data_IF_663988404110
#
_entry.id   IF_663988404110
#
_cell.length_a   1.000
_cell.length_b   1.000
_cell.length_c   1.000
_cell.angle_alpha   90.00
_cell.angle_beta   90.00
_cell.angle_gamma   90.00
#
_symmetry.space_group_name_H-M   'P 1'
#
loop_
_entity.id
_entity.type
_entity.pdbx_description
1 polymer ?
#
# COMPACT_ATOMS: atom_id res chain seq x y z
N UNK A 1 1.28 6.00 14.11
CA UNK A 1 1.61 7.03 12.96
C UNK A 1 2.89 7.77 12.87
N UNK A 2 3.23 8.05 13.76
CA UNK A 2 4.45 9.05 13.46
C UNK A 2 5.91 8.09 13.33
N UNK A 3 5.83 6.60 13.74
CA UNK A 3 6.77 5.97 13.09
C UNK A 3 7.05 5.30 12.15
N UNK A 4 5.09 5.48 11.24
CA UNK A 4 5.49 4.24 9.95
C UNK A 4 5.74 5.72 8.80
N UNK A 5 5.39 6.89 8.98
CA UNK A 5 6.08 8.15 8.35
C UNK A 5 7.39 8.19 8.40
N UNK A 6 8.06 7.94 9.64
CA UNK A 6 9.61 8.06 10.18
C UNK A 6 10.10 6.85 9.24
N UNK A 7 9.61 5.88 9.42
CA UNK A 7 10.15 4.38 8.91
C UNK A 7 11.41 4.76 7.06
N UNK A 8 10.64 5.95 6.57
CA UNK A 8 11.32 6.31 5.34
C UNK A 8 10.88 5.15 4.35
N UNK A 9 10.86 5.51 2.99
CA UNK A 9 10.40 4.83 1.81
C UNK A 9 10.85 3.12 1.91
N UNK A 10 11.86 2.91 1.81
CA UNK A 10 12.69 1.31 1.56
C UNK A 10 12.09 0.73 2.51
N UNK A 11 12.02 1.00 4.15
CA UNK A 11 11.59 0.58 5.00
C UNK A 11 9.83 0.19 5.14
N UNK A 12 9.47 1.04 4.69
CA UNK A 12 7.15 1.05 4.11
C UNK A 12 7.50 0.05 3.02
N UNK A 13 8.20 -0.30 1.87
CA UNK A 13 8.12 -0.82 0.89
C UNK A 13 8.40 -2.67 1.41
N UNK A 14 9.50 -2.29 1.78
CA UNK A 14 9.79 -4.04 2.73
C UNK A 14 8.68 -4.85 3.36
N UNK A 15 8.01 -3.81 4.68
CA UNK A 15 6.80 -4.47 4.87
C UNK A 15 5.75 -4.75 4.55
N UNK A 16 5.57 -4.25 3.26
CA UNK A 16 4.24 -4.31 2.44
C UNK A 16 4.72 -5.49 1.63
N UNK A 17 5.98 -5.16 1.41
CA UNK A 17 6.61 -6.86 0.31
C UNK A 17 6.58 -8.03 1.30
N UNK A 18 6.68 -7.93 2.41
CA UNK A 18 6.56 -9.45 2.96
C UNK A 18 5.33 -9.76 3.17
N UNK A 19 4.06 -8.54 3.61
CA UNK A 19 3.17 -8.77 3.47
C UNK A 19 2.40 -9.54 2.81
N UNK A 20 2.36 -8.63 1.19
CA UNK A 20 2.37 -9.53 0.29
C UNK A 20 3.13 -10.98 -0.34
N UNK A 21 4.11 -10.97 0.48
CA UNK A 21 4.59 -12.53 0.23
C UNK A 21 3.70 -13.57 0.95
N UNK A 22 2.95 -13.14 2.08
CA UNK A 22 2.03 -13.76 3.09
C UNK A 22 1.00 -14.00 2.51
N UNK A 23 0.64 -13.39 1.83
CA UNK A 23 -0.81 -13.05 1.45
C UNK A 23 -0.50 -14.10 -0.28
N UNK A 24 0.66 -14.29 -0.76
CA UNK A 24 1.34 -14.75 -1.95
C UNK A 24 1.08 -16.38 -1.79
N UNK A 25 1.37 -16.90 -0.43
CA UNK A 25 1.37 -17.98 0.06
C UNK A 25 -0.36 -18.80 0.69
N UNK A 26 -0.91 -17.59 0.33
CA UNK A 26 -2.57 -17.79 0.57
C UNK A 26 -3.35 -17.76 -0.50
N UNK A 27 -2.78 -18.23 -1.42
CA UNK A 27 -4.04 -17.66 -2.47
C UNK A 27 -5.18 -18.35 -3.18
N UNK A 28 -4.37 -19.84 -2.57
CA UNK A 28 -5.53 -20.38 -2.71
C UNK A 28 -7.11 -20.50 -1.66
N UNK A 29 -6.57 -19.96 -0.43
CA UNK A 29 -7.49 -19.67 0.40
C UNK A 29 -8.50 -18.38 -0.20
N UNK A 30 -7.36 -17.01 -0.39
CA UNK A 30 -8.18 -15.86 -0.79
C UNK A 30 -9.09 -16.18 -2.46
N UNK A 31 -8.48 -17.49 -3.35
CA UNK A 31 -9.07 -17.89 -4.13
C UNK A 31 -10.63 -18.01 -3.49
N UNK A 32 -10.65 -19.05 -2.46
CA UNK A 32 -11.67 -19.81 -2.06
C UNK A 32 -12.66 -19.03 -1.73
N UNK A 33 -12.22 -17.73 -1.11
CA UNK A 33 -12.73 -16.83 -0.39
C UNK A 33 -13.42 -15.75 -1.03
N UNK A 34 -12.77 -15.85 -2.31
CA UNK A 34 -13.57 -15.15 -3.57
C UNK A 34 -15.10 -15.66 -4.05
N UNK A 35 -14.49 -16.65 -4.48
CA UNK A 35 -15.44 -18.04 -4.97
C UNK A 35 -16.76 -17.65 -3.90
N UNK A 36 -16.32 -17.97 -2.41
CA UNK A 36 -17.65 -18.14 -1.97
C UNK A 36 -18.30 -16.72 -1.76
N UNK A 37 -17.93 -15.94 -2.00
CA UNK A 37 -18.68 -14.32 -1.78
C UNK A 37 -18.90 -13.72 -3.08
N UNK A 38 -18.27 -13.95 -4.04
CA UNK A 38 -18.59 -13.60 -5.67
C UNK A 38 -19.30 -14.20 -6.50
N UNK A 39 -19.59 -15.76 -5.90
CA UNK A 39 -20.00 -16.57 -7.43
C UNK A 39 -19.19 -16.81 -8.34
N UNK A 40 -17.82 -16.71 -8.05
CA UNK A 40 -17.32 -16.87 -9.36
C UNK A 40 -16.33 -18.42 -9.39
N UNK A 41 -16.15 -19.00 -10.50
CA UNK A 41 -15.61 -20.00 -10.70
C UNK A 41 -14.04 -20.15 -10.53
N UNK A 42 -13.22 -21.09 -9.37
CA UNK A 42 -12.38 -21.29 -8.98
C UNK A 42 -11.17 -20.43 -10.27
N UNK A 43 -10.86 -21.28 -11.13
CA UNK A 43 -9.61 -20.73 -12.30
C UNK A 43 -9.51 -18.85 -12.05
N UNK A 44 -11.07 -18.35 -12.12
CA UNK A 44 -11.33 -16.85 -12.26
C UNK A 44 -10.79 -16.35 -11.12
N UNK A 45 -11.32 -16.94 -9.51
CA UNK A 45 -11.28 -16.28 -8.77
C UNK A 45 -9.65 -16.79 -8.02
N UNK A 46 -9.19 -17.46 -8.58
CA UNK A 46 -7.35 -18.07 -8.51
C UNK A 46 -6.69 -16.75 -9.09
N UNK A 47 -6.99 -16.55 -10.49
CA UNK A 47 -6.06 -15.76 -11.47
C UNK A 47 -6.40 -14.49 -11.16
N UNK A 48 -8.21 -14.08 -10.83
CA UNK A 48 -7.71 -12.57 -10.98
C UNK A 48 -7.61 -12.42 -9.11
N UNK A 49 -8.29 -12.93 -8.27
CA UNK A 49 -8.22 -12.82 -6.85
C UNK A 49 -6.74 -13.40 -6.44
N UNK A 50 -5.57 -14.16 -7.18
CA UNK A 50 -4.78 -13.82 -5.90
C UNK A 50 -3.69 -13.60 -7.26
N UNK A 51 -2.37 -14.40 -8.19
CA UNK A 51 -1.61 -13.76 -8.86
C UNK A 51 -1.89 -12.49 -9.70
N UNK A 52 -2.93 -12.33 -10.19
CA UNK A 52 -3.01 -11.15 -10.63
C UNK A 52 -3.58 -10.09 -9.42
N UNK A 53 -3.80 -9.91 -8.83
CA UNK A 53 -4.01 -9.21 -7.83
C UNK A 53 -2.56 -8.98 -7.33
N UNK A 54 -1.88 -9.43 -7.08
CA UNK A 54 -0.85 -9.48 -6.56
C UNK A 54 0.37 -8.83 -7.09
N UNK A 55 0.46 -9.17 -8.61
CA UNK A 55 1.21 -8.44 -9.67
C UNK A 55 0.73 -6.87 -9.38
N UNK A 56 -0.50 -6.79 -9.41
CA UNK A 56 -1.11 -5.56 -9.33
C UNK A 56 -0.47 -4.77 -7.98
N UNK A 57 -0.50 -5.43 -7.05
CA UNK A 57 0.42 -4.84 -5.59
C UNK A 57 1.74 -4.80 -5.61
N UNK A 58 2.30 -5.20 -6.71
CA UNK A 58 3.79 -5.12 -6.43
C UNK A 58 3.77 -3.68 -7.16
N UNK A 59 2.98 -4.17 -8.52
CA UNK A 59 3.65 -2.95 -9.70
C UNK A 59 3.29 -1.25 -8.56
N UNK A 60 1.98 -1.39 -8.09
CA UNK A 60 1.83 -0.12 -7.44
C UNK A 60 2.57 0.22 -6.39
N UNK A 61 3.59 -0.62 -5.28
CA UNK A 61 4.71 -0.67 -4.51
C UNK A 61 5.41 -0.35 -5.16
N UNK A 62 6.33 -0.31 -6.55
CA UNK A 62 7.24 -0.47 -7.58
C UNK A 62 7.06 1.44 -7.60
N UNK A 63 6.20 1.28 -8.29
CA UNK A 63 5.86 2.50 -8.52
C UNK A 63 5.91 3.88 -7.76
N UNK A 64 4.94 3.34 -6.68
CA UNK A 64 5.06 4.30 -5.25
C UNK A 64 6.92 5.00 -4.97
N UNK A 65 7.27 3.42 -5.18
CA UNK A 65 8.33 3.65 -4.30
C UNK A 65 9.74 4.15 -5.17
N UNK A 66 9.67 3.98 -6.80
CA UNK A 66 10.62 4.88 -7.73
C UNK A 66 9.86 6.60 -7.52
N UNK A 67 8.65 6.79 -8.19
CA UNK A 67 8.35 8.18 -7.52
C UNK A 67 9.45 9.27 -6.32
N UNK A 68 8.98 8.01 -5.26
CA UNK A 68 9.19 8.73 -3.89
C UNK A 68 10.90 8.88 -4.33
N UNK A 69 11.49 7.47 -4.76
CA UNK A 69 13.24 7.92 -4.78
C UNK A 69 13.58 9.08 -5.68
N UNK A 70 12.83 9.10 -7.06
CA UNK A 70 13.48 10.41 -7.93
C UNK A 70 13.34 11.63 -7.31
N UNK A 71 12.81 11.98 -5.93
CA UNK A 71 13.12 13.25 -5.20
C UNK A 71 14.17 13.55 -4.76
N UNK A 72 14.74 14.22 -4.80
CA UNK A 72 16.24 14.25 -4.11
C UNK A 72 15.88 14.83 -2.86
N UNK A 73 17.06 13.77 -1.73
CA UNK A 73 17.22 14.56 -0.88
C UNK A 73 16.84 16.02 -0.41
N UNK A 74 18.06 16.58 -1.01
CA UNK A 74 18.56 18.03 -0.46
C UNK A 74 19.04 17.93 -1.99
N UNK A 75 19.05 19.70 -2.23
CA UNK A 75 19.42 20.51 -3.36
C UNK A 75 20.17 21.73 -2.88
N UNK A 76 20.93 22.27 -3.41
CA UNK A 76 21.91 23.89 -3.55
C UNK A 76 21.40 24.42 -4.64
N UNK A 77 20.92 25.82 -4.56
CA UNK A 77 21.05 26.87 -5.60
C UNK A 77 21.87 27.93 -5.18
N UNK A 78 22.49 28.07 -6.27
CA UNK A 78 23.74 29.42 -6.04
C UNK A 78 22.90 30.77 -7.04
N UNK A 79 22.55 31.74 -6.66
CA UNK A 79 22.25 33.10 -7.29
C UNK A 79 23.63 34.40 -7.60
N UNK A 80 24.31 34.09 -8.78
CA UNK A 80 25.60 35.24 -8.58
C UNK A 80 24.93 36.56 -8.23
N UNK A 81 26.05 37.32 -7.42
CA UNK A 81 25.45 38.50 -6.94
C UNK A 81 26.36 39.72 -7.48
N UNK A 82 26.77 40.20 -8.61
CA UNK A 82 27.60 40.54 -9.38
C UNK A 82 29.27 40.63 -8.98
N UNK A 83 29.64 41.44 -8.03
CA UNK A 83 30.74 41.71 -7.39
C UNK A 83 30.60 41.19 -5.57
N UNK A 84 29.49 40.61 -5.11
CA UNK A 84 29.30 40.29 -3.98
C UNK A 84 29.36 39.08 -4.16
N UNK A 85 29.22 37.87 -2.82
CA UNK A 85 29.35 36.33 -2.62
C UNK A 85 28.23 36.23 -3.01
N UNK A 86 28.02 34.28 -3.82
CA UNK A 86 26.49 34.33 -4.46
C UNK A 86 25.67 33.69 -3.31
N UNK A 87 24.64 34.46 -3.30
CA UNK A 87 23.33 34.26 -2.39
C UNK A 87 22.96 32.27 -2.46
N UNK A 88 23.51 31.61 -1.67
CA UNK A 88 23.31 30.37 -1.71
C UNK A 88 21.92 29.99 -1.04
N UNK A 89 21.29 28.73 -1.56
CA UNK A 89 19.92 28.29 -0.94
C UNK A 89 20.13 27.02 -1.00
N UNK A 90 20.12 26.18 0.76
CA UNK A 90 20.06 24.78 0.86
C UNK A 90 18.51 24.76 1.08
N UNK A 91 18.19 23.41 0.35
CA UNK A 91 16.76 22.83 -0.09
C UNK A 91 16.68 21.30 0.51
N UNK A 92 15.97 20.97 1.75
CA UNK A 92 15.68 19.79 1.78
C UNK A 92 14.26 19.48 1.81
N UNK A 93 14.08 18.18 1.03
CA UNK A 93 13.03 17.81 0.03
C UNK A 93 12.24 16.39 1.17
N UNK A 94 11.67 16.74 2.03
CA UNK A 94 10.72 15.35 2.61
C UNK A 94 9.78 15.08 2.22
N UNK A 95 9.41 13.61 1.98
CA UNK A 95 7.89 12.79 1.50
C UNK A 95 7.34 12.94 2.43
N UNK A 96 6.28 13.09 2.79
CA UNK A 96 5.13 13.08 3.56
C UNK A 96 3.89 12.48 3.53
N UNK A 97 3.32 11.21 4.26
CA UNK A 97 1.43 11.06 4.08
C UNK A 97 0.54 12.01 3.95
N UNK A 98 -0.33 11.98 3.42
CA UNK A 98 -0.94 13.14 2.74
C UNK A 98 -2.06 13.06 4.14
N UNK A 99 -2.00 11.35 4.64
CA UNK A 99 -3.44 11.49 5.33
C UNK A 99 -4.12 9.92 5.44
N UNK A 100 -5.27 9.61 5.90
CA UNK A 100 -5.48 8.98 5.51
C UNK A 100 -6.19 7.88 4.35
N UNK A 101 -5.96 7.32 4.10
CA UNK A 101 -6.58 6.73 2.62
C UNK A 101 -7.59 5.95 3.05
N UNK A 102 -8.88 6.04 1.47
CA UNK A 102 -10.03 5.20 1.87
C UNK A 102 -9.77 4.02 0.18
N UNK A 103 -10.02 3.29 0.72
CA UNK A 103 -10.29 1.76 -0.53
C UNK A 103 -10.98 1.32 -0.91
N UNK A 104 -12.15 1.94 -1.59
CA UNK A 104 -13.43 1.07 -2.18
C UNK A 104 -13.45 0.12 -2.76
N UNK A 105 -13.75 -1.22 -2.29
CA UNK A 105 -13.52 -2.36 -2.88
C UNK A 105 -14.55 -2.68 -3.73
N UNK A 106 -14.73 -3.44 -4.57
CA UNK A 106 -16.00 -3.84 -5.58
C UNK A 106 -16.11 -5.57 -5.09
N UNK A 107 -17.46 -5.89 -6.03
CA UNK A 107 -17.79 -7.44 -5.43
C UNK A 107 -16.94 -8.32 -6.82
N UNK A 108 -17.31 -7.53 -8.14
CA UNK A 108 -17.18 -8.50 -8.76
C UNK A 108 -15.09 -8.93 -8.42
N UNK A 109 -14.08 -8.38 -8.58
CA UNK A 109 -12.60 -8.17 -8.51
C UNK A 109 -12.83 -7.78 -7.02
N UNK A 110 -12.50 -8.90 -5.88
CA UNK A 110 -12.72 -7.82 -5.19
C UNK A 110 -11.06 -7.46 -4.17
N UNK A 111 -10.36 -7.90 -4.33
CA UNK A 111 -9.03 -8.29 -4.21
C UNK A 111 -8.01 -7.35 -5.46
N UNK A 112 -8.69 -7.90 -6.46
CA UNK A 112 -7.61 -7.24 -8.06
C UNK A 112 -7.93 -5.98 -7.98
N UNK A 113 -9.19 -5.19 -7.59
CA UNK A 113 -9.25 -3.85 -7.48
C UNK A 113 -9.12 -3.07 -6.37
N UNK A 114 -9.23 -3.84 -4.90
CA UNK A 114 -8.69 -3.14 -4.13
C UNK A 114 -6.78 -3.11 -3.83
N UNK A 115 -6.37 -3.69 -4.16
CA UNK A 115 -5.10 -4.14 -3.99
C UNK A 115 -4.00 -2.65 -4.46
N UNK A 116 -3.92 -2.23 -5.52
CA UNK A 116 -3.45 -0.94 -5.93
C UNK A 116 -3.44 0.19 -5.38
N UNK A 117 -4.65 0.50 -4.88
CA UNK A 117 -4.95 1.54 -3.58
C UNK A 117 -4.39 0.96 -2.42
N UNK A 118 -4.52 0.22 -2.03
CA UNK A 118 -3.63 -0.32 -0.96
C UNK A 118 -2.81 -0.05 -0.22
N UNK A 119 -1.74 -0.93 -1.19
CA UNK A 119 0.06 -0.73 -0.91
C UNK A 119 0.36 0.28 -1.61
N UNK A 120 -0.31 1.00 -2.44
CA UNK A 120 0.36 2.34 -3.20
C UNK A 120 0.25 3.12 -1.68
N UNK A 121 -1.14 3.08 -0.75
CA UNK A 121 -1.19 3.95 0.08
C UNK A 121 -0.83 3.99 1.25
N UNK A 122 -0.01 2.54 1.43
CA UNK A 122 0.68 1.97 2.43
C UNK A 122 2.62 2.63 2.36
N UNK A 123 2.79 2.22 1.15
CA UNK A 123 4.31 2.36 0.72
C UNK A 123 4.52 3.80 0.55
N UNK A 124 3.75 4.94 -0.11
CA UNK A 124 3.25 6.25 0.60
C UNK A 124 3.19 6.91 1.84
N UNK A 125 3.28 6.21 2.97
CA UNK A 125 3.33 6.54 4.28
C UNK A 125 1.85 7.08 4.72
N UNK A 126 0.93 6.54 3.88
CA UNK A 126 -0.62 6.63 4.37
C UNK A 126 -1.26 5.72 5.05
N UNK A 127 -1.81 5.61 6.49
CA UNK A 127 -2.96 4.64 6.40
C UNK A 127 -4.05 4.52 5.90
N UNK A 128 -4.65 3.00 6.15
CA UNK A 128 -5.76 2.77 4.90
C UNK A 128 -6.96 2.41 5.69
N UNK A 129 -7.83 2.58 5.50
CA UNK A 129 -9.19 2.45 5.42
C UNK A 129 -9.89 1.65 4.04
N UNK A 130 -9.86 0.15 4.38
CA UNK A 130 -10.59 -0.70 3.09
C UNK A 130 -11.86 -0.96 3.60
N UNK A 131 -12.55 -0.32 2.33
CA UNK A 131 -14.13 -0.43 2.49
C UNK A 131 -14.51 -1.08 1.40
N UNK A 132 -14.76 -3.15 1.41
CA UNK A 132 -15.03 -3.65 1.03
C UNK A 132 -16.78 -3.18 0.31
N UNK A 133 -16.96 -4.31 -0.72
CA UNK A 133 -18.65 -4.53 -1.34
C UNK A 133 -19.14 -5.52 -0.68
N UNK A 134 -20.33 -4.90 0.07
CA UNK A 134 -20.98 -5.52 1.35
C UNK A 134 -20.95 -7.45 1.09
N UNK A 135 -21.28 -7.85 -0.28
CA UNK A 135 -21.08 -9.64 -0.58
C UNK A 135 -19.46 -9.62 -1.03
N UNK A 136 -18.42 -9.13 -0.70
CA UNK A 136 -17.01 -9.64 -0.50
C UNK A 136 -16.15 -9.20 0.32
N UNK A 137 -16.69 -9.08 1.68
CA UNK A 137 -15.90 -8.62 2.73
C UNK A 137 -14.83 -9.72 2.86
N UNK A 138 -15.05 -10.90 2.61
CA UNK A 138 -13.96 -11.91 3.33
C UNK A 138 -12.71 -11.75 2.97
N UNK A 139 -12.62 -11.65 1.48
CA UNK A 139 -11.07 -11.20 0.58
C UNK A 139 -10.30 -10.50 1.01
N UNK A 140 -11.15 -9.31 1.67
CA UNK A 140 -10.55 -8.47 2.33
C UNK A 140 -10.08 -8.57 3.60
N UNK A 141 -11.16 -8.91 4.05
CA UNK A 141 -10.44 -9.24 6.16
C UNK A 141 -9.26 -10.16 6.02
N UNK A 142 -9.38 -11.45 5.01
CA UNK A 142 -8.19 -12.09 5.03
C UNK A 142 -6.92 -10.84 4.91
N UNK A 143 -6.98 -10.16 3.63
CA UNK A 143 -5.38 -9.71 3.45
C UNK A 143 -5.53 -8.24 4.72
N UNK A 144 -6.64 -7.72 5.06
CA UNK A 144 -6.28 -7.15 6.26
C UNK A 144 -5.42 -7.87 7.22
N UNK A 145 -5.86 -8.78 7.83
CA UNK A 145 -5.64 -9.70 8.96
C UNK A 145 -3.97 -9.82 8.25
N UNK A 146 -3.52 -10.61 7.57
CA UNK A 146 -2.13 -10.37 7.50
C UNK A 146 -1.33 -9.36 7.42
N UNK A 147 -1.83 -8.22 6.98
CA UNK A 147 -0.92 -6.82 6.60
C UNK A 147 -1.07 -6.31 8.57
N UNK A 148 -1.72 -6.46 9.10
CA UNK A 148 -1.99 -6.08 10.43
C UNK A 148 -0.98 -6.97 10.98
N UNK A 149 -1.07 -8.52 10.92
CA UNK A 149 0.43 -9.53 11.60
C UNK A 149 1.33 -9.04 11.59
N UNK A 150 1.62 -8.22 10.27
CA UNK A 150 3.02 -8.11 9.67
C UNK A 150 3.27 -6.86 10.50
N UNK A 151 2.78 -6.07 10.23
CA UNK A 151 2.94 -5.01 11.26
C UNK A 151 3.03 -4.73 12.60
N UNK A 152 2.18 -5.57 13.17
CA UNK A 152 2.44 -6.09 14.39
C UNK A 152 3.98 -6.93 15.09
N UNK A 153 3.94 -7.61 14.28
CA UNK A 153 5.48 -8.46 14.53
C UNK A 153 6.69 -7.14 13.97
N UNK A 154 6.62 -6.11 13.50
CA UNK A 154 7.53 -5.72 12.71
C UNK A 154 7.81 -4.12 14.19
N UNK A 155 6.35 -4.46 15.51
CA UNK A 155 6.32 -3.16 16.14
C UNK A 155 5.98 -2.12 15.47
N UNK A 156 5.03 -1.99 14.61
CA UNK A 156 4.28 -1.03 14.17
C UNK A 156 2.74 -1.47 14.36
N UNK A 157 1.91 -0.21 14.07
CA UNK A 157 0.39 0.05 14.54
C UNK A 157 -0.10 -0.69 13.28
N UNK A 158 -1.04 -1.44 13.86
CA UNK A 158 -1.48 -2.30 13.50
C UNK A 158 -2.75 -1.81 12.76
N UNK A 159 -2.96 -0.75 13.46
CA UNK A 159 -4.34 0.06 13.13
C UNK A 159 -3.84 0.82 11.65
N UNK A 160 -2.96 0.70 11.35
CA UNK A 160 -2.32 1.60 9.74
C UNK A 160 -3.29 0.99 8.53
N UNK A 161 -4.24 0.11 9.29
CA UNK A 161 -4.68 -0.67 7.67
C UNK A 161 -5.99 -0.98 8.70
N UNK A 162 -7.60 -0.87 8.22
CA UNK A 162 -8.59 -1.10 9.06
C UNK A 162 -9.65 -1.59 8.18
N UNK A 163 -10.40 -2.37 8.66
CA UNK A 163 -11.64 -3.03 7.38
C UNK A 163 -12.93 -2.30 8.14
N UNK A 164 -13.87 -1.28 7.24
CA UNK A 164 -14.74 -0.35 7.32
C UNK A 164 -15.75 -1.12 6.69
N UNK A 165 -16.91 -2.17 7.44
CA UNK A 165 -17.75 -3.06 6.99
C UNK A 165 -18.79 -2.43 6.60
N UNK A 166 -19.39 -2.29 5.51
CA UNK A 166 -21.27 -1.58 5.69
C UNK A 166 -22.13 -2.99 5.29
N UNK A 167 -23.27 -3.01 6.01
CA UNK A 167 -24.60 -3.80 5.89
C UNK A 167 -25.48 -3.02 5.22
#
# INVERSE_FOLDING_TARGET
MPAWRDAGPDARAGVVLEALARINARSHEVAQAVMHTSGQGYAMAFQAGGPHAQDRALEAIAVAWKAMADVPAEAVWEKPQGKHAPAVLHKRFEIVGRGVALVIGCATFPTWNTYPGLFAALATGNPVIVKPHPNAVLPAALTVSVLRDVLTEQGLDPNLVTLAVSG
#
